data_IF_635121476923
#
_entry.id   IF_635121476923
#
_cell.length_a   1.000
_cell.length_b   1.000
_cell.length_c   1.000
_cell.angle_alpha   90.00
_cell.angle_beta   90.00
_cell.angle_gamma   90.00
#
_symmetry.space_group_name_H-M   'P 1'
#
loop_
_entity.id
_entity.type
_entity.pdbx_description
1 polymer ?
#
# COMPACT_ATOMS: atom_id res chain seq x y z
N UNK A 1 -7.83 -12.36 16.70
CA UNK A 1 -7.45 -11.38 14.91
C UNK A 1 -8.05 -11.55 14.36
N UNK A 2 -8.62 -10.48 13.00
CA UNK A 2 -9.42 -10.96 12.43
C UNK A 2 -8.86 -11.48 11.27
N UNK A 3 -9.84 -12.71 10.92
CA UNK A 3 -9.47 -13.08 9.26
C UNK A 3 -9.98 -12.38 8.05
N UNK A 4 -8.92 -12.08 7.35
CA UNK A 4 -9.16 -11.12 6.27
C UNK A 4 -8.99 -12.02 5.09
N UNK A 5 -9.64 -11.99 4.26
CA UNK A 5 -10.13 -13.47 3.05
C UNK A 5 -9.43 -11.99 1.87
N UNK A 6 -8.27 -12.59 1.37
CA UNK A 6 -7.65 -12.39 -0.26
C UNK A 6 -6.17 -12.93 -0.48
N UNK A 7 -5.82 -12.21 -1.34
CA UNK A 7 -4.32 -12.89 -1.77
C UNK A 7 -3.39 -11.50 -1.35
N UNK A 8 -2.29 -12.31 -0.85
CA UNK A 8 -0.90 -11.01 -0.32
C UNK A 8 -0.97 -10.14 -1.76
N UNK A 9 -0.67 -9.44 -1.47
CA UNK A 9 0.17 -8.73 -3.05
C UNK A 9 1.27 -9.25 -3.48
N UNK A 10 2.66 -9.60 -2.73
CA UNK A 10 3.21 -10.54 -3.41
C UNK A 10 3.15 -11.73 -4.22
N UNK A 11 2.21 -12.28 -3.70
CA UNK A 11 1.39 -13.55 -4.57
C UNK A 11 0.57 -12.85 -6.27
N UNK A 12 0.34 -11.98 -6.04
CA UNK A 12 -0.66 -11.29 -7.20
C UNK A 12 0.07 -11.43 -7.87
N UNK A 13 0.95 -10.42 -7.52
CA UNK A 13 1.73 -10.21 -8.45
C UNK A 13 3.17 -10.62 -9.48
N UNK A 14 3.24 -11.88 -8.38
CA UNK A 14 4.09 -12.52 -9.27
C UNK A 14 2.94 -13.11 -10.21
N UNK A 15 1.87 -13.40 -10.27
CA UNK A 15 1.06 -13.80 -11.25
C UNK A 15 0.91 -12.69 -12.63
N UNK A 16 0.59 -11.66 -12.16
CA UNK A 16 0.25 -10.64 -12.91
C UNK A 16 0.98 -9.64 -13.53
N UNK A 17 2.26 -10.24 -13.60
CA UNK A 17 3.42 -9.30 -14.03
C UNK A 17 3.34 -8.44 -15.43
N UNK A 18 2.89 -9.05 -16.12
CA UNK A 18 2.67 -9.03 -17.71
C UNK A 18 1.29 -7.65 -17.87
N UNK A 19 0.52 -7.73 -16.45
CA UNK A 19 -0.29 -6.79 -16.62
C UNK A 19 -0.19 -5.48 -16.17
N UNK A 20 0.73 -4.78 -16.42
CA UNK A 20 0.92 -3.40 -16.69
C UNK A 20 -0.04 -2.53 -15.88
N UNK A 21 -1.38 -2.59 -16.91
CA UNK A 21 -2.11 -1.67 -16.55
C UNK A 21 -3.00 -1.64 -15.37
N UNK A 22 -3.22 -3.18 -15.07
CA UNK A 22 -3.96 -3.39 -13.74
C UNK A 22 -2.89 -3.63 -12.37
N UNK A 23 -1.58 -3.99 -12.75
CA UNK A 23 -0.45 -3.70 -11.77
C UNK A 23 -0.65 -2.17 -10.94
N UNK A 24 -0.41 -1.10 -12.50
CA UNK A 24 -0.79 0.04 -12.13
C UNK A 24 -1.48 0.53 -11.07
N UNK A 25 -3.06 -0.27 -11.41
CA UNK A 25 -4.29 0.64 -10.67
C UNK A 25 -4.23 -0.16 -9.18
N UNK A 26 -3.54 -1.08 -9.14
CA UNK A 26 -3.36 -1.95 -7.44
C UNK A 26 -2.44 -1.42 -6.87
N UNK A 27 -1.24 -1.03 -7.79
CA UNK A 27 0.02 0.31 -6.68
C UNK A 27 -0.83 1.53 -6.42
N UNK A 28 -1.24 1.66 -7.22
CA UNK A 28 -2.54 3.42 -6.53
C UNK A 28 -3.64 2.71 -5.51
N UNK A 29 -3.92 1.27 -5.56
CA UNK A 29 -4.85 1.00 -4.14
C UNK A 29 -3.66 1.19 -3.36
N UNK A 30 -2.26 0.57 -3.58
CA UNK A 30 -1.73 0.07 -2.21
C UNK A 30 -1.13 1.51 -1.58
N UNK A 31 -0.83 2.68 -2.42
CA UNK A 31 -0.45 3.87 -1.79
C UNK A 31 -1.99 4.74 -1.09
N UNK A 32 -3.19 4.43 -1.40
CA UNK A 32 -4.05 4.64 -0.73
C UNK A 32 -4.33 4.54 0.67
N UNK A 33 -3.72 3.23 0.69
CA UNK A 33 -4.13 2.40 1.85
C UNK A 33 -2.75 3.02 2.86
N UNK A 34 -2.04 3.23 2.47
CA UNK A 34 -0.76 3.67 3.48
C UNK A 34 -0.91 4.82 3.56
N UNK A 35 -1.19 6.18 2.65
CA UNK A 35 -1.27 7.12 2.63
C UNK A 35 -2.37 7.58 3.79
N UNK A 36 -3.83 6.69 4.05
CA UNK A 36 -4.64 6.85 4.41
C UNK A 36 -4.04 6.68 5.70
N UNK A 37 -3.58 5.63 6.23
CA UNK A 37 -2.46 4.75 7.37
C UNK A 37 -1.72 6.16 8.26
N UNK A 38 -0.85 6.53 6.79
CA UNK A 38 0.25 7.76 7.40
C UNK A 38 -1.01 9.19 8.08
N UNK A 39 -1.84 9.66 7.08
CA UNK A 39 -3.00 10.39 7.43
C UNK A 39 -3.58 10.40 9.01
N UNK A 40 -3.65 8.93 9.54
CA UNK A 40 -4.26 8.44 10.47
C UNK A 40 -3.32 9.12 11.66
N UNK A 41 -1.94 9.22 11.33
CA UNK A 41 -0.88 9.64 12.66
C UNK A 41 -0.35 7.79 12.90
N UNK A 42 -0.55 7.22 12.28
CA UNK A 42 -0.06 6.03 12.59
C UNK A 42 1.00 5.07 11.35
N UNK A 43 1.96 4.31 11.82
CA UNK A 43 3.36 3.88 10.75
C UNK A 43 3.07 2.29 11.27
N UNK A 44 3.45 1.68 10.41
CA UNK A 44 2.69 0.12 9.82
C UNK A 44 4.35 -0.79 10.67
N UNK A 45 5.01 -0.36 10.89
CA UNK A 45 6.41 -0.53 11.23
C UNK A 45 7.05 -2.36 10.40
N UNK A 46 6.34 -2.70 9.86
CA UNK A 46 6.71 -3.78 9.09
C UNK A 46 5.93 -4.16 7.56
N UNK A 47 6.12 -2.52 6.84
CA UNK A 47 5.23 -2.88 5.35
C UNK A 47 5.94 -3.44 4.46
N UNK A 48 5.59 -4.54 4.53
CA UNK A 48 6.04 -5.97 3.47
C UNK A 48 4.61 -6.15 2.52
N UNK A 49 5.08 -6.69 1.23
CA UNK A 49 3.93 -7.66 0.18
C UNK A 49 3.27 -8.29 0.79
N UNK A 50 4.29 -8.93 1.81
CA UNK A 50 3.17 -10.47 2.24
C UNK A 50 2.25 -9.63 3.46
N UNK A 51 2.38 -8.10 3.79
CA UNK A 51 1.23 -8.00 4.81
C UNK A 51 0.22 -6.74 4.12
N UNK A 52 0.23 -7.06 2.75
CA UNK A 52 -0.74 -6.23 1.99
C UNK A 52 -1.73 -7.27 1.66
N UNK A 53 -3.01 -7.21 1.73
CA UNK A 53 -3.72 -8.15 1.06
C UNK A 53 -4.91 -7.50 0.16
N UNK A 54 -4.68 -7.87 -1.08
CA UNK A 54 -5.97 -7.12 -1.87
C UNK A 54 -7.09 -8.14 -1.86
N UNK A 55 -7.93 -7.69 -1.78
CA UNK A 55 -9.55 -8.46 -1.60
C UNK A 55 -10.62 -7.81 -2.50
N UNK A 56 -11.44 -8.13 -2.63
CA UNK A 56 -12.82 -7.65 -3.83
C UNK A 56 -14.25 -7.92 -2.59
N UNK A 57 -14.70 -6.96 -2.73
CA UNK A 57 -15.96 -6.89 -1.95
C UNK A 57 -17.13 -5.84 -3.05
N UNK A 58 -17.83 -6.94 -3.18
CA UNK A 58 -19.26 -5.98 -4.31
C UNK A 58 -18.56 -5.51 -5.30
N UNK A 59 -17.60 -6.75 -6.03
CA UNK A 59 -16.92 -6.01 -7.29
C UNK A 59 -16.01 -4.87 -7.47
N UNK A 60 -15.50 -4.98 -5.89
CA UNK A 60 -14.26 -3.61 -6.09
C UNK A 60 -13.14 -4.08 -5.08
N UNK A 61 -12.13 -3.69 -5.81
CA UNK A 61 -10.92 -4.33 -5.07
C UNK A 61 -10.52 -3.43 -4.31
N UNK A 62 -9.82 -3.43 -2.73
CA UNK A 62 -9.27 -2.57 -2.01
C UNK A 62 -8.00 -3.36 -1.62
N UNK A 63 -7.07 -2.62 -1.01
CA UNK A 63 -6.01 -3.06 -0.20
C UNK A 63 -5.42 -3.10 1.15
N UNK A 64 -6.24 -4.11 2.00
CA UNK A 64 -5.86 -4.48 3.65
C UNK A 64 -4.83 -4.68 4.09
N UNK A 65 -4.20 -3.29 4.98
CA UNK A 65 -2.92 -3.84 5.74
C UNK A 65 -3.08 -4.66 6.87
N UNK A 66 -2.25 -5.65 7.18
CA UNK A 66 -2.38 -6.69 8.00
C UNK A 66 -0.79 -6.60 9.14
N UNK A 67 -0.97 -7.22 10.29
CA UNK A 67 -0.22 -7.49 10.96
C UNK A 67 0.88 -6.07 11.78
N UNK A 68 0.18 -5.57 12.03
CA UNK A 68 0.30 -3.82 12.95
C UNK A 68 1.52 -4.58 14.07
N UNK A 69 1.91 -5.63 14.40
CA UNK A 69 2.60 -5.91 15.78
C UNK A 69 3.70 -5.14 15.78
N UNK A 70 4.14 -4.27 15.16
CA UNK A 70 5.32 -3.45 14.71
C UNK A 70 4.75 -1.52 15.02
N UNK A 71 3.54 -1.72 14.75
CA UNK A 71 3.27 -0.24 14.36
C UNK A 71 2.85 0.37 15.82
N UNK A 72 3.00 1.58 15.97
CA UNK A 72 3.06 3.20 16.17
C UNK A 72 2.09 3.95 15.95
N UNK A 73 1.72 4.80 17.05
CA UNK A 73 1.58 6.44 16.37
C UNK A 73 2.82 7.17 16.18
N UNK A 74 3.04 7.88 14.90
CA UNK A 74 4.01 8.54 15.00
C UNK A 74 2.98 10.17 13.78
N UNK A 75 3.65 11.11 14.00
CA UNK A 75 3.45 11.93 12.88
C UNK A 75 4.49 12.16 12.07
N UNK A 76 5.71 11.71 12.33
CA UNK A 76 7.28 12.04 12.24
C UNK A 76 7.05 11.60 10.52
N UNK A 77 7.61 12.29 9.83
CA UNK A 77 7.56 12.33 8.59
C UNK A 77 8.85 11.07 8.70
N UNK A 78 9.93 11.14 9.13
CA UNK A 78 10.95 10.00 9.17
C UNK A 78 10.38 8.44 9.62
N UNK A 79 9.44 8.59 10.19
CA UNK A 79 9.40 7.10 10.67
C UNK A 79 8.41 6.76 9.01
N UNK A 80 7.55 7.85 8.67
CA UNK A 80 6.45 7.67 7.66
C UNK A 80 7.82 6.79 6.22
N UNK A 81 8.54 7.77 6.78
CA UNK A 81 9.81 7.29 5.12
C UNK A 81 9.87 6.21 5.67
N UNK A 82 10.36 5.39 6.50
CA UNK A 82 10.73 4.37 7.25
C UNK A 82 10.18 3.06 6.27
N UNK A 83 8.65 3.86 6.83
CA UNK A 83 7.49 2.74 6.06
C UNK A 83 7.69 2.72 4.49
N UNK A 84 7.48 3.43 4.42
CA UNK A 84 8.20 3.72 2.49
C UNK A 84 8.80 2.81 2.14
N UNK A 85 10.45 3.27 2.46
CA UNK A 85 11.43 2.79 2.32
C UNK A 85 11.15 1.06 2.52
N UNK A 86 10.77 0.49 3.49
CA UNK A 86 10.39 -0.95 4.05
C UNK A 86 9.30 -1.35 2.35
N UNK A 87 8.59 -0.80 2.55
CA UNK A 87 7.85 -1.23 1.41
C UNK A 87 8.13 -1.19 -0.38
N UNK A 88 9.13 0.09 -0.82
CA UNK A 88 9.88 0.28 -1.55
C UNK A 88 10.99 -0.97 -1.87
N UNK A 89 11.44 -1.46 -0.78
CA UNK A 89 12.82 -2.37 -0.78
C UNK A 89 11.89 -4.06 -1.14
N UNK A 90 10.89 -4.18 -0.57
CA UNK A 90 9.59 -5.41 -0.81
C UNK A 90 9.71 -5.48 -2.58
N UNK A 91 8.90 -4.41 -2.54
CA UNK A 91 8.42 -4.51 -4.06
C UNK A 91 10.05 -4.73 -5.22
N UNK A 92 10.79 -4.02 -4.58
CA UNK A 92 11.86 -4.03 -5.45
C UNK A 92 12.89 -5.78 -5.54
N UNK A 93 12.69 -6.07 -4.30
CA UNK A 93 12.88 -7.38 -4.57
C UNK A 93 12.04 -8.71 -5.46
N UNK A 94 10.67 -8.30 -5.59
CA UNK A 94 9.33 -9.14 -5.92
C UNK A 94 9.51 -8.59 -7.41
N UNK A 95 9.94 -7.61 -8.22
CA UNK A 95 9.83 -6.29 -9.33
C UNK A 95 10.90 -6.35 -9.48
N UNK A 96 12.50 -6.60 -9.91
CA UNK A 96 13.66 -5.91 -10.40
C UNK A 96 14.27 -5.47 -11.36
N UNK A 97 12.65 -5.46 -12.30
CA UNK A 97 12.56 -4.77 -13.54
C UNK A 97 11.84 -3.16 -14.15
N UNK A 98 12.16 -2.94 -15.02
CA UNK A 98 12.09 -1.42 -15.14
C UNK A 98 10.60 -0.77 -15.11
N UNK A 99 9.61 -1.95 -15.15
CA UNK A 99 8.03 -1.52 -14.78
C UNK A 99 7.85 -1.20 -13.30
N UNK A 100 8.44 -1.98 -12.38
CA UNK A 100 8.51 -1.41 -11.20
C UNK A 100 8.73 -0.28 -10.75
N UNK A 101 9.57 0.14 -11.28
CA UNK A 101 10.00 2.02 -11.20
C UNK A 101 8.93 2.72 -11.17
N UNK A 102 8.07 2.36 -13.01
CA UNK A 102 6.55 3.37 -13.03
C UNK A 102 5.89 2.38 -11.90
N UNK A 103 5.46 1.18 -11.05
CA UNK A 103 4.34 0.86 -10.42
C UNK A 103 5.22 1.70 -8.96
N UNK A 104 6.19 1.50 -8.79
CA UNK A 104 6.49 2.63 -7.33
C UNK A 104 6.18 4.17 -6.83
N UNK A 105 6.62 4.53 -8.40
CA UNK A 105 6.50 5.76 -8.76
C UNK A 105 4.96 6.31 -8.26
N UNK A 106 3.78 5.48 -9.07
CA UNK A 106 2.53 5.64 -9.00
C UNK A 106 2.05 5.52 -7.49
N UNK A 107 2.32 4.56 -6.84
CA UNK A 107 2.31 4.05 -5.67
C UNK A 107 2.41 5.77 -4.57
N UNK A 108 4.12 6.21 -4.69
CA UNK A 108 4.73 6.73 -3.56
C UNK A 108 3.81 8.22 -4.74
N UNK A 109 3.23 8.80 -5.35
CA UNK A 109 2.58 9.61 -5.68
C UNK A 109 1.50 9.62 -4.64
N UNK A 110 0.65 8.65 -5.39
CA UNK A 110 -0.58 8.25 -4.32
C UNK A 110 -0.26 8.67 -2.78
N UNK A 111 0.59 7.87 -2.43
CA UNK A 111 0.68 7.92 -1.02
C UNK A 111 0.80 9.68 -0.31
N UNK A 112 1.87 10.42 -1.12
CA UNK A 112 1.94 11.64 -0.89
C UNK A 112 0.38 12.35 -1.33
N UNK A 113 -0.31 12.21 -2.41
CA UNK A 113 -1.59 12.88 -2.55
C UNK A 113 -2.61 12.29 -1.39
N UNK A 114 -2.53 11.48 -0.68
CA UNK A 114 -3.47 11.30 0.40
C UNK A 114 -2.97 11.88 1.85
N UNK A 115 -1.56 11.72 1.79
CA UNK A 115 -1.31 12.24 3.29
C UNK A 115 -1.16 13.98 3.02
N UNK A 116 -1.02 14.46 2.22
CA UNK A 116 -1.16 15.89 1.70
C UNK A 116 -2.78 16.24 1.62
N UNK A 117 -3.24 15.38 1.84
CA UNK A 117 -4.83 16.08 1.66
C UNK A 117 -5.48 16.22 0.04
N UNK A 118 -5.06 16.10 -0.47
CA UNK A 118 -5.24 16.03 -2.25
C UNK A 118 -6.25 15.31 -2.44
N UNK A 119 -6.40 14.44 -1.73
CA UNK A 119 -7.42 13.03 -2.11
C UNK A 119 -7.57 12.60 -0.67
N UNK A 120 -8.92 12.99 -0.32
CA UNK A 120 -9.19 13.06 1.03
C UNK A 120 -10.11 12.09 1.06
N UNK A 121 -10.16 10.66 2.04
CA UNK A 121 -10.95 9.93 2.65
C UNK A 121 -12.07 10.52 2.98
N UNK A 122 -13.73 10.56 2.47
CA UNK A 122 -15.05 11.15 2.66
C UNK A 122 -15.36 10.67 4.48
N UNK A 123 -14.27 11.29 5.41
CA UNK A 123 -14.97 11.40 6.71
C UNK A 123 -16.27 12.09 7.02
N UNK A 124 -16.44 12.94 6.66
CA UNK A 124 -17.95 13.77 6.56
C UNK A 124 -18.97 13.05 5.91
N UNK A 125 -18.95 11.96 5.55
CA UNK A 125 -20.05 10.88 5.64
C UNK A 125 -19.85 9.92 6.37
N UNK A 126 -19.43 9.82 7.25
CA UNK A 126 -19.35 9.11 8.80
C UNK A 126 -20.25 9.53 9.49
#
# INVERSE_FOLDING_TARGET
MEWIEGTAIREWLEIHTAEVELVTEIMRLVGKSVGELHASGVVHGDLTTSNLILRETDGEMEVVLIDFGLGSVSVSEEDMAVDLYVLERAFASTHPKSEGLVWLTSMQLTVVRWRIGLVRPDFHRI
#
